data_IF_723006037359
#
_entry.id   IF_723006037359
#
_cell.length_a   1.000
_cell.length_b   1.000
_cell.length_c   1.000
_cell.angle_alpha   90.00
_cell.angle_beta   90.00
_cell.angle_gamma   90.00
#
_symmetry.space_group_name_H-M   'P 1'
#
loop_
_entity.id
_entity.type
_entity.pdbx_description
1 polymer ?
#
# COMPACT_ATOMS: atom_id res chain seq x y z
N UNK A 1 25.32 -8.57 0.77
CA UNK A 1 25.36 -7.99 1.69
C UNK A 1 24.53 -7.43 2.08
N UNK A 2 23.94 -6.94 3.23
CA UNK A 2 23.02 -6.12 3.26
C UNK A 2 23.23 -4.94 3.81
N UNK A 3 22.30 -3.70 3.17
CA UNK A 3 22.08 -2.46 4.25
C UNK A 3 20.85 -1.99 4.75
N UNK A 4 21.13 -2.36 5.76
CA UNK A 4 20.09 -2.28 7.13
C UNK A 4 18.72 -3.14 6.62
N UNK A 5 18.63 -4.49 6.48
CA UNK A 5 18.13 -5.23 5.74
C UNK A 5 17.53 -5.15 4.86
N UNK A 6 18.22 -4.16 3.72
CA UNK A 6 17.96 -4.46 2.10
C UNK A 6 18.86 -5.05 1.59
N UNK A 7 18.45 -5.91 0.63
CA UNK A 7 19.14 -7.01 -0.48
C UNK A 7 20.10 -5.95 -1.18
N UNK A 8 21.20 -5.59 -1.14
CA UNK A 8 22.19 -4.78 -1.58
C UNK A 8 22.04 -4.63 -3.17
N UNK A 9 21.86 -5.79 -3.65
CA UNK A 9 21.37 -5.85 -5.29
C UNK A 9 20.38 -4.68 -5.66
N UNK A 10 19.11 -4.77 -4.62
CA UNK A 10 17.92 -4.32 -4.67
C UNK A 10 17.87 -3.00 -4.45
N UNK A 11 19.29 -2.37 -3.83
CA UNK A 11 18.81 -0.82 -3.10
C UNK A 11 18.23 0.34 -4.17
N UNK A 12 19.48 0.47 -5.19
CA UNK A 12 18.58 1.27 -5.90
C UNK A 12 17.36 1.55 -6.50
N UNK A 13 16.32 -0.25 -6.40
CA UNK A 13 14.81 -0.20 -6.72
C UNK A 13 14.48 0.68 -5.47
N UNK A 14 15.11 0.49 -4.31
CA UNK A 14 14.19 0.87 -3.19
C UNK A 14 14.25 2.44 -3.32
N UNK A 15 15.47 3.10 -3.42
CA UNK A 15 15.66 4.54 -3.98
C UNK A 15 14.82 4.65 -5.43
N UNK A 16 14.80 4.30 -6.20
CA UNK A 16 13.77 4.67 -7.05
C UNK A 16 12.49 4.33 -7.40
N UNK A 17 11.98 3.38 -6.28
CA UNK A 17 10.06 3.12 -5.62
C UNK A 17 9.93 4.55 -4.92
N UNK A 18 11.10 5.00 -4.16
CA UNK A 18 10.43 6.13 -2.86
C UNK A 18 10.31 7.56 -3.97
N UNK A 19 11.32 8.15 -5.24
CA UNK A 19 11.22 9.27 -6.03
C UNK A 19 9.99 9.00 -6.63
N UNK A 20 9.64 7.15 -7.46
CA UNK A 20 8.34 7.37 -8.23
C UNK A 20 7.43 7.65 -7.20
N UNK A 21 7.03 7.27 -6.10
CA UNK A 21 5.97 7.61 -5.27
C UNK A 21 5.55 8.72 -4.88
N UNK A 22 7.03 9.40 -4.65
CA UNK A 22 7.32 10.89 -4.60
C UNK A 22 6.32 11.79 -5.88
N UNK A 23 6.97 11.43 -7.02
CA UNK A 23 6.05 11.49 -7.89
C UNK A 23 4.82 11.67 -8.47
N UNK A 24 4.37 10.53 -8.08
CA UNK A 24 2.94 10.27 -7.89
C UNK A 24 2.09 10.52 -7.12
N UNK A 25 2.85 11.13 -5.84
CA UNK A 25 1.98 11.61 -4.68
C UNK A 25 1.70 12.97 -4.86
N UNK A 26 2.55 13.85 -5.64
CA UNK A 26 1.65 15.21 -5.67
C UNK A 26 0.96 15.74 -6.07
N UNK A 27 0.35 14.96 -7.16
CA UNK A 27 -0.84 15.29 -7.58
C UNK A 27 -1.76 14.60 -6.64
N UNK A 28 -1.74 13.29 -6.32
CA UNK A 28 -3.17 12.65 -5.18
C UNK A 28 -3.29 12.96 -4.08
N UNK A 29 -2.35 14.61 -3.76
CA UNK A 29 -2.23 15.11 -2.35
C UNK A 29 -3.12 16.48 -2.89
N UNK A 30 -3.07 16.74 -3.85
CA UNK A 30 -3.66 18.77 -4.23
C UNK A 30 -4.92 18.21 -5.29
N UNK A 31 -5.07 17.05 -6.09
CA UNK A 31 -5.67 16.77 -7.16
C UNK A 31 -7.61 17.32 -7.04
N UNK A 32 -7.92 17.12 -5.80
CA UNK A 32 -8.99 17.27 -5.09
C UNK A 32 -9.41 18.67 -5.33
N UNK A 33 -8.38 19.38 -4.61
CA UNK A 33 -8.30 21.18 -4.48
C UNK A 33 -8.59 21.56 -5.73
N UNK A 34 -7.54 21.04 -6.74
CA UNK A 34 -7.12 21.49 -7.75
C UNK A 34 -8.93 21.49 -8.80
N UNK A 35 -9.87 20.34 -8.48
CA UNK A 35 -10.60 19.96 -9.24
C UNK A 35 -11.52 21.21 -8.64
N UNK A 36 -11.92 21.70 -7.76
CA UNK A 36 -12.70 22.43 -7.14
C UNK A 36 -12.44 23.88 -7.34
N UNK A 37 -11.53 23.96 -7.35
CA UNK A 37 -10.57 25.56 -7.63
C UNK A 37 -10.91 25.52 -9.37
N UNK A 38 -10.56 24.65 -9.88
CA UNK A 38 -11.27 24.55 -11.41
C UNK A 38 -13.07 24.22 -11.61
N UNK A 39 -13.82 24.49 -10.67
CA UNK A 39 -15.46 24.61 -11.24
C UNK A 39 -16.05 23.11 -11.31
N UNK A 40 -15.20 22.31 -10.68
CA UNK A 40 -15.64 20.71 -11.08
C UNK A 40 -16.03 20.24 -9.27
N UNK A 41 -17.29 19.56 -9.16
CA UNK A 41 -18.29 19.29 -8.11
C UNK A 41 -17.58 18.29 -7.72
N UNK A 42 -17.51 18.63 -6.24
CA UNK A 42 -17.48 17.53 -4.81
C UNK A 42 -17.67 15.86 -5.73
N UNK A 43 -18.98 15.49 -6.12
CA UNK A 43 -19.35 14.81 -7.32
C UNK A 43 -18.51 13.97 -8.42
N UNK A 44 -18.12 15.10 -8.89
CA UNK A 44 -17.02 14.72 -9.92
C UNK A 44 -16.14 14.36 -9.57
N UNK A 45 -15.26 14.76 -8.27
CA UNK A 45 -14.24 14.45 -7.70
C UNK A 45 -13.90 13.45 -7.23
N UNK A 46 -14.81 12.83 -6.40
CA UNK A 46 -15.35 11.41 -6.08
C UNK A 46 -15.62 10.31 -7.07
N UNK A 47 -16.15 10.47 -8.09
CA UNK A 47 -16.20 9.71 -9.32
C UNK A 47 -14.90 9.68 -9.65
N UNK A 48 -13.97 10.80 -10.14
CA UNK A 48 -12.59 10.65 -10.58
C UNK A 48 -11.99 9.48 -9.59
N UNK A 49 -12.08 9.71 -8.48
CA UNK A 49 -11.09 9.09 -7.43
C UNK A 49 -11.29 7.44 -7.26
N UNK A 50 -12.75 7.37 -7.42
CA UNK A 50 -13.37 5.86 -7.69
C UNK A 50 -12.94 5.45 -8.82
N UNK A 51 -12.97 5.82 -9.78
CA UNK A 51 -12.80 5.26 -11.31
C UNK A 51 -11.24 4.71 -10.96
N UNK A 52 -10.25 5.60 -10.40
CA UNK A 52 -9.14 5.44 -10.60
C UNK A 52 -8.78 4.41 -9.30
N UNK A 53 -9.44 3.95 -8.21
CA UNK A 53 -9.56 3.24 -7.59
C UNK A 53 -9.58 1.97 -7.51
N UNK A 54 -10.80 1.96 -8.36
CA UNK A 54 -11.22 0.77 -9.59
C UNK A 54 -10.04 -0.21 -10.32
N UNK A 55 -9.05 0.70 -10.61
CA UNK A 55 -8.11 0.59 -12.13
C UNK A 55 -7.02 0.60 -11.12
N UNK A 56 -6.62 1.10 -9.62
CA UNK A 56 -5.55 0.60 -9.22
C UNK A 56 -5.59 -0.82 -8.54
N UNK A 57 -6.62 -1.20 -8.22
CA UNK A 57 -7.12 -2.36 -7.44
C UNK A 57 -6.91 -3.65 -8.81
N UNK A 58 -7.13 -3.63 -9.67
CA UNK A 58 -7.32 -4.32 -11.31
C UNK A 58 -5.70 -4.23 -11.30
N UNK A 59 -4.96 -3.10 -11.55
CA UNK A 59 -3.48 -3.31 -11.42
C UNK A 59 -2.51 -4.26 -10.51
N UNK A 60 -3.07 -3.57 -9.05
CA UNK A 60 -2.47 -4.35 -8.13
C UNK A 60 -2.76 -5.88 -8.37
N UNK A 61 -3.44 -6.75 -8.84
CA UNK A 61 -3.79 -7.78 -9.05
C UNK A 61 -2.85 -8.26 -10.26
N UNK A 62 -2.90 -7.84 -11.36
CA UNK A 62 -2.62 -7.99 -12.77
C UNK A 62 -0.79 -7.85 -12.20
N UNK A 63 -0.44 -7.12 -11.82
CA UNK A 63 1.14 -7.51 -11.23
C UNK A 63 1.61 -8.99 -10.56
N UNK A 64 0.83 -9.28 -10.68
CA UNK A 64 1.20 -11.22 -10.02
C UNK A 64 1.44 -11.78 -11.52
N UNK A 65 -0.12 -11.84 -12.28
CA UNK A 65 0.66 -12.89 -13.67
C UNK A 65 1.32 -11.88 -14.53
N UNK A 66 1.31 -10.28 -14.54
CA UNK A 66 1.84 -10.11 -15.27
C UNK A 66 3.99 -10.33 -14.98
N UNK A 67 4.12 -10.64 -13.77
CA UNK A 67 5.74 -10.92 -13.30
C UNK A 67 5.86 -12.28 -13.19
N UNK A 68 4.34 -13.39 -13.56
CA UNK A 68 4.61 -14.56 -13.51
C UNK A 68 5.23 -14.65 -15.28
N UNK A 69 4.38 -14.30 -15.91
CA UNK A 69 4.30 -14.66 -17.34
C UNK A 69 6.26 -13.67 -17.78
N UNK A 70 5.80 -12.41 -17.46
CA UNK A 70 7.23 -11.78 -18.43
C UNK A 70 8.74 -11.33 -17.21
N UNK A 71 8.38 -11.63 -16.06
CA UNK A 71 9.35 -11.36 -15.09
C UNK A 71 9.11 -10.19 -14.89
N UNK A 72 9.68 -9.66 -13.34
CA UNK A 72 9.07 -8.45 -12.78
C UNK A 72 9.47 -7.15 -13.44
N UNK A 73 10.38 -7.17 -13.51
CA UNK A 73 11.13 -5.72 -14.46
C UNK A 73 10.66 -5.23 -15.49
N UNK A 74 10.12 -6.13 -16.37
CA UNK A 74 9.19 -5.95 -17.56
C UNK A 74 8.00 -5.23 -17.24
N UNK A 75 7.43 -5.82 -16.10
CA UNK A 75 6.00 -5.31 -15.61
C UNK A 75 6.29 -3.66 -15.08
N UNK A 76 8.07 -3.77 -14.05
CA UNK A 76 7.99 -2.08 -13.96
C UNK A 76 8.22 -1.33 -14.98
N UNK A 77 8.77 -1.67 -15.92
CA UNK A 77 9.00 -0.69 -17.20
C UNK A 77 7.54 -0.61 -18.12
N UNK A 78 6.62 -1.42 -17.92
CA UNK A 78 5.59 -0.91 -18.63
C UNK A 78 4.69 0.27 -17.62
N UNK A 79 4.88 -0.35 -16.19
CA UNK A 79 4.26 0.81 -14.85
C UNK A 79 4.76 2.39 -15.55
N UNK A 80 6.35 2.22 -15.42
CA UNK A 80 6.87 3.76 -15.49
C UNK A 80 5.99 3.90 -17.28
N UNK A 81 6.64 3.52 -18.56
CA UNK A 81 5.78 4.14 -19.46
C UNK A 81 4.54 4.33 -19.87
N UNK A 82 3.32 3.60 -18.72
CA UNK A 82 2.04 3.43 -18.84
C UNK A 82 2.20 4.76 -18.36
N UNK A 83 2.50 5.19 -16.98
CA UNK A 83 2.56 6.42 -15.74
C UNK A 83 2.90 7.27 -16.88
N UNK A 84 4.05 7.47 -17.39
CA UNK A 84 4.69 8.74 -18.41
C UNK A 84 3.63 9.61 -19.41
N UNK A 85 3.02 7.83 -20.21
CA UNK A 85 2.53 8.40 -21.56
C UNK A 85 1.30 9.07 -21.02
N UNK A 86 0.10 8.15 -19.88
CA UNK A 86 -0.75 8.83 -19.39
C UNK A 86 -1.01 10.06 -18.74
N UNK A 87 0.07 10.27 -17.94
CA UNK A 87 0.78 11.58 -17.48
C UNK A 87 0.39 12.97 -18.22
N UNK A 88 1.03 12.54 -19.47
CA UNK A 88 1.40 13.55 -20.88
C UNK A 88 -0.46 13.87 -21.17
N UNK A 89 -0.78 12.68 -21.28
CA UNK A 89 -2.07 12.80 -22.24
C UNK A 89 -3.08 13.65 -20.77
N UNK A 90 -2.88 13.31 -19.56
CA UNK A 90 -3.45 13.91 -18.67
C UNK A 90 -3.78 15.23 -17.99
N UNK A 91 -2.49 15.73 -18.60
CA UNK A 91 -1.77 17.66 -18.19
C UNK A 91 -2.26 17.87 -19.36
N UNK A 92 -2.14 17.05 -20.65
CA UNK A 92 -1.92 18.17 -21.88
C UNK A 92 -3.78 17.65 -22.82
N UNK A 93 -4.24 16.99 -22.35
CA UNK A 93 -5.86 16.68 -22.65
C UNK A 93 -6.88 17.12 -22.01
N UNK A 94 -6.57 16.61 -20.51
CA UNK A 94 -7.80 16.76 -19.81
C UNK A 94 -7.21 17.93 -18.46
N UNK A 95 -6.20 18.23 -17.46
CA UNK A 95 -6.34 19.57 -17.23
C UNK A 95 -6.03 21.01 -17.96
N UNK A 96 -5.23 21.24 -19.22
CA UNK A 96 -4.71 21.93 -20.00
C UNK A 96 -6.24 22.46 -20.54
N UNK A 97 -6.91 21.82 -21.53
CA UNK A 97 -8.36 22.58 -21.61
C UNK A 97 -9.34 22.35 -20.50
N UNK A 98 -8.97 21.81 -19.33
CA UNK A 98 -10.27 21.44 -17.98
C UNK A 98 -11.52 20.41 -18.69
N UNK A 99 -10.88 19.50 -19.49
CA UNK A 99 -12.26 18.58 -20.16
C UNK A 99 -12.34 17.39 -19.32
N UNK A 100 -13.54 17.77 -18.51
CA UNK A 100 -13.90 16.78 -17.36
C UNK A 100 -13.99 15.15 -17.93
N UNK A 101 -14.31 15.10 -19.06
CA UNK A 101 -14.44 13.50 -19.69
C UNK A 101 -13.19 13.07 -20.05
N UNK A 102 -12.45 13.98 -20.23
CA UNK A 102 -10.67 13.82 -20.66
C UNK A 102 -10.04 13.55 -19.45
N UNK A 103 -10.46 14.29 -18.18
CA UNK A 103 -9.70 14.46 -17.02
C UNK A 103 -10.17 12.56 -16.28
N UNK A 104 -10.97 12.42 -16.18
CA UNK A 104 -11.98 11.08 -15.91
C UNK A 104 -11.21 9.94 -16.63
N UNK A 105 -11.25 10.11 -18.03
CA UNK A 105 -10.59 8.97 -18.62
C UNK A 105 -8.66 8.93 -18.53
N UNK A 106 -8.02 9.88 -18.43
CA UNK A 106 -6.77 9.57 -18.48
C UNK A 106 -6.14 9.27 -16.93
N UNK A 107 -6.48 10.04 -16.28
CA UNK A 107 -6.48 9.89 -14.77
C UNK A 107 -7.14 8.36 -14.38
N UNK A 108 -8.23 7.54 -14.61
CA UNK A 108 -8.60 6.54 -14.33
C UNK A 108 -7.63 5.38 -15.25
N UNK A 109 -7.06 5.69 -16.42
CA UNK A 109 -6.35 4.55 -16.94
C UNK A 109 -4.73 4.92 -15.95
N UNK A 110 -4.16 5.93 -16.14
CA UNK A 110 -3.15 6.01 -15.08
C UNK A 110 -3.25 5.24 -13.77
N UNK A 111 -4.60 5.08 -13.28
CA UNK A 111 -4.15 3.73 -12.00
C UNK A 111 -4.06 2.75 -12.35
N UNK A 112 -3.59 2.28 -13.52
CA UNK A 112 -3.13 1.17 -13.94
C UNK A 112 -1.62 0.82 -13.81
N UNK A 113 -1.00 2.58 -13.65
CA UNK A 113 0.24 2.32 -13.96
C UNK A 113 1.07 2.29 -12.42
N UNK A 114 1.06 3.14 -11.86
CA UNK A 114 1.98 2.43 -10.33
C UNK A 114 1.46 1.50 -9.52
N UNK A 115 0.71 0.59 -9.90
CA UNK A 115 0.76 -0.80 -9.34
C UNK A 115 1.55 -1.19 -9.97
N UNK A 116 1.73 -1.65 -11.26
CA UNK A 116 2.38 -2.22 -11.84
C UNK A 116 3.75 -2.23 -11.81
N UNK A 117 4.27 -0.69 -11.48
CA UNK A 117 5.63 -0.47 -11.01
C UNK A 117 5.76 -0.81 -9.81
N UNK A 118 4.93 -0.87 -8.51
CA UNK A 118 5.43 -1.04 -6.89
C UNK A 118 4.84 -2.46 -6.84
N UNK A 119 4.00 -2.71 -7.01
CA UNK A 119 3.99 -4.48 -7.23
C UNK A 119 4.83 -5.04 -7.80
N UNK A 120 5.04 -4.69 -8.87
CA UNK A 120 6.34 -5.66 -9.90
C UNK A 120 7.34 -5.56 -8.86
N UNK A 121 7.46 -4.31 -8.73
CA UNK A 121 9.11 -4.71 -7.24
C UNK A 121 8.55 -5.00 -6.24
N UNK A 122 7.31 -5.49 -5.74
CA UNK A 122 7.37 -6.33 -4.61
C UNK A 122 7.28 -8.03 -4.69
N UNK A 123 7.01 -8.23 -6.05
CA UNK A 123 7.01 -9.44 -6.40
C UNK A 123 8.31 -9.82 -6.60
N UNK A 124 9.65 -8.88 -7.20
CA UNK A 124 10.47 -8.92 -7.00
C UNK A 124 11.86 -8.80 -6.06
N UNK A 125 11.25 -8.60 -4.99
CA UNK A 125 11.64 -8.73 -3.80
C UNK A 125 11.52 -10.17 -2.94
N UNK A 126 10.01 -10.42 -3.25
CA UNK A 126 9.97 -11.85 -3.22
C UNK A 126 10.66 -12.57 -3.35
N UNK A 127 10.88 -12.52 -5.01
CA UNK A 127 11.58 -13.72 -6.12
C UNK A 127 13.07 -13.44 -5.25
N UNK A 128 13.93 -12.66 -4.97
CA UNK A 128 15.34 -12.29 -4.95
C UNK A 128 15.49 -12.54 -3.51
N UNK A 129 14.76 -11.69 -2.93
CA UNK A 129 15.20 -11.80 -1.02
C UNK A 129 14.77 -12.85 -0.59
N UNK A 130 16.06 -13.77 0.62
CA UNK A 130 15.89 -14.97 1.92
C UNK A 130 14.74 -14.53 2.17
N UNK A 131 14.15 -16.03 2.55
CA UNK A 131 13.21 -16.04 3.34
C UNK A 131 13.38 -15.32 4.98
N UNK A 132 14.78 -15.47 5.40
CA UNK A 132 14.94 -14.52 6.75
C UNK A 132 14.87 -13.07 6.88
N UNK A 133 14.69 -12.63 5.67
CA UNK A 133 15.01 -10.81 5.28
C UNK A 133 13.71 -10.33 4.62
N UNK A 134 12.85 -11.68 4.27
CA UNK A 134 11.33 -11.22 3.73
C UNK A 134 11.13 -9.82 4.17
N UNK A 135 10.36 -9.92 5.92
CA UNK A 135 9.86 -8.89 6.93
C UNK A 135 10.58 -7.53 6.30
N UNK A 136 12.07 -7.55 6.92
CA UNK A 136 12.63 -6.57 6.35
C UNK A 136 12.35 -5.66 5.18
N UNK A 137 12.53 -6.61 4.31
CA UNK A 137 12.19 -6.15 2.87
C UNK A 137 11.32 -5.86 2.50
N UNK A 138 9.94 -6.23 2.90
CA UNK A 138 8.64 -5.98 2.97
C UNK A 138 8.58 -4.25 3.80
N UNK A 139 9.07 -4.48 4.38
CA UNK A 139 8.93 -3.12 5.59
C UNK A 139 9.73 -2.40 4.99
N UNK A 140 10.77 -1.86 4.59
CA UNK A 140 11.18 -1.42 3.59
C UNK A 140 10.55 -0.76 2.13
N UNK A 141 10.07 -1.84 1.69
CA UNK A 141 9.12 -1.31 0.36
C UNK A 141 8.05 -0.21 0.97
N UNK A 142 7.46 -0.94 2.18
CA UNK A 142 5.83 -0.27 2.23
C UNK A 142 6.18 1.20 2.85
N UNK A 143 7.89 1.11 4.04
CA UNK A 143 8.18 2.35 4.35
C UNK A 143 8.25 3.40 2.97
N UNK A 144 9.03 3.19 2.05
CA UNK A 144 9.54 4.04 0.63
C UNK A 144 7.80 4.22 -0.01
N UNK A 145 7.26 3.65 -0.18
CA UNK A 145 6.20 3.30 -0.52
C UNK A 145 4.75 4.52 0.00
N UNK A 146 5.11 4.56 1.50
CA UNK A 146 4.15 5.51 1.95
C UNK A 146 4.90 6.76 2.46
N UNK A 147 6.04 6.20 2.70
CA UNK A 147 7.15 8.18 2.86
C UNK A 147 6.75 8.71 1.95
N UNK A 148 6.95 8.05 0.18
CA UNK A 148 6.48 8.70 -0.99
C UNK A 148 5.56 9.44 -1.27
N UNK A 149 4.40 8.58 -1.42
CA UNK A 149 2.83 8.66 -1.72
C UNK A 149 2.18 9.88 -1.15
N UNK A 150 1.94 9.51 0.32
CA UNK A 150 0.63 10.67 1.07
C UNK A 150 1.87 11.37 1.54
N UNK A 151 3.21 11.19 1.90
CA UNK A 151 4.09 12.58 2.73
C UNK A 151 4.79 13.54 2.00
N UNK A 152 6.07 12.81 1.08
CA UNK A 152 6.91 13.63 0.59
C UNK A 152 6.27 13.73 -0.66
N UNK A 153 5.45 13.88 -1.61
CA UNK A 153 4.24 13.90 -2.65
C UNK A 153 3.93 14.77 -2.35
N UNK A 154 2.70 15.25 -1.06
CA UNK A 154 2.27 16.18 -0.96
C UNK A 154 2.98 17.53 0.08
N UNK A 155 4.21 17.33 0.47
CA UNK A 155 4.81 18.40 1.22
C UNK A 155 5.97 19.06 -0.08
N UNK A 156 6.14 18.61 -1.29
CA UNK A 156 6.63 18.53 -2.58
C UNK A 156 5.69 19.67 -3.31
N UNK A 157 4.40 19.22 -3.17
CA UNK A 157 3.19 20.31 -4.12
C UNK A 157 3.42 21.39 -3.02
N UNK A 158 3.07 21.01 -1.59
CA UNK A 158 2.69 22.51 -1.05
C UNK A 158 3.72 23.17 -1.11
N UNK A 159 5.40 23.36 -1.35
CA UNK A 159 6.45 24.22 -1.06
C UNK A 159 6.13 24.34 -2.90
N UNK A 160 5.90 23.64 -3.81
CA UNK A 160 6.14 24.13 -5.30
C UNK A 160 5.43 24.76 -6.11
N UNK A 161 3.68 24.57 -5.41
CA UNK A 161 2.97 25.30 -6.10
C UNK A 161 2.81 26.72 -5.70
N UNK A 162 3.40 27.54 -4.74
CA UNK A 162 3.10 28.60 -4.71
C UNK A 162 4.14 29.33 -5.48
N UNK A 163 5.06 28.39 -6.30
CA UNK A 163 6.39 29.26 -6.62
C UNK A 163 5.96 28.76 -8.21
N UNK A 164 5.91 27.75 -8.79
CA UNK A 164 5.77 27.24 -9.95
C UNK A 164 4.19 27.48 -10.68
N UNK A 165 3.28 27.33 -9.87
CA UNK A 165 1.92 26.88 -10.35
C UNK A 165 1.71 25.74 -10.20
N UNK A 166 0.28 25.54 -10.14
CA UNK A 166 -0.34 24.20 -10.15
C UNK A 166 0.01 23.01 -11.07
N UNK A 167 -0.36 23.07 -12.74
CA UNK A 167 0.05 22.67 -13.96
C UNK A 167 1.47 22.77 -13.43
N UNK A 168 2.49 23.29 -13.65
CA UNK A 168 3.83 23.39 -13.43
C UNK A 168 4.60 22.35 -12.59
N UNK A 169 4.04 21.84 -11.55
CA UNK A 169 4.22 21.36 -10.76
C UNK A 169 3.79 20.04 -10.70
N UNK A 170 2.91 19.59 -11.45
CA UNK A 170 2.19 18.13 -12.19
C UNK A 170 3.38 17.78 -12.84
N UNK A 171 3.55 19.30 -13.89
CA UNK A 171 4.80 18.24 -14.69
C UNK A 171 6.31 17.94 -14.21
N UNK A 172 6.40 18.72 -13.26
CA UNK A 172 7.77 17.99 -12.24
C UNK A 172 7.31 16.48 -11.59
N UNK A 173 6.19 16.85 -11.45
CA UNK A 173 5.73 14.71 -10.96
C UNK A 173 6.28 13.91 -11.93
N UNK A 174 5.75 14.40 -13.20
CA UNK A 174 6.59 13.37 -14.40
C UNK A 174 7.29 13.08 -14.37
N UNK A 175 8.43 14.13 -14.15
CA UNK A 175 9.66 14.28 -13.74
C UNK A 175 10.80 13.39 -12.80
N UNK A 176 9.53 13.43 -11.50
CA UNK A 176 9.84 12.66 -10.62
C UNK A 176 10.33 11.02 -10.64
N UNK A 177 9.05 11.32 -11.39
CA UNK A 177 8.65 9.86 -12.02
C UNK A 177 9.99 9.12 -12.65
N UNK A 178 9.72 9.65 -13.67
CA UNK A 178 10.66 9.25 -15.05
C UNK A 178 12.21 9.21 -14.53
N UNK A 179 12.85 10.23 -13.17
CA UNK A 179 14.07 9.36 -13.18
C UNK A 179 13.63 8.36 -11.78
N UNK A 180 12.71 8.38 -10.63
CA UNK A 180 12.78 7.14 -9.70
C UNK A 180 12.75 6.03 -10.54
N UNK A 181 12.02 5.74 -11.94
CA UNK A 181 11.85 4.45 -12.50
C UNK A 181 12.68 3.93 -13.35
N UNK A 182 13.71 5.35 -13.67
CA UNK A 182 15.38 5.18 -14.66
C UNK A 182 16.21 4.93 -13.53
N UNK A 183 16.08 5.06 -12.36
CA UNK A 183 17.05 4.99 -10.98
C UNK A 183 17.02 3.42 -10.30
N UNK A 184 15.50 2.82 -10.52
CA UNK A 184 15.26 1.46 -10.21
C UNK A 184 15.62 0.70 -11.27
N UNK A 185 15.39 0.85 -12.72
CA UNK A 185 15.70 -0.04 -13.47
C UNK A 185 16.75 -0.45 -14.46
N UNK A 186 17.37 0.83 -13.93
CA UNK A 186 18.88 0.78 -15.28
C UNK A 186 20.14 0.51 -13.94
N UNK A 187 19.95 0.97 -13.02
CA UNK A 187 21.20 0.73 -11.78
C UNK A 187 20.56 -0.43 -11.13
N UNK A 188 19.85 -1.44 -11.10
CA UNK A 188 19.17 -2.59 -10.89
C UNK A 188 19.33 -3.99 -11.54
N UNK A 189 19.92 -4.70 -11.14
CA UNK A 189 20.82 -5.61 -11.91
C UNK A 189 20.65 -7.27 -11.63
N UNK A 190 20.19 -7.24 -10.61
CA UNK A 190 19.47 -8.77 -10.22
C UNK A 190 18.71 -9.65 -10.58
N UNK A 191 19.18 -10.76 -11.58
CA UNK A 191 18.95 -11.80 -12.58
C UNK A 191 17.54 -12.01 -12.64
N UNK A 192 17.19 -12.41 -11.19
CA UNK A 192 15.43 -12.47 -10.99
C UNK A 192 14.65 -12.04 -11.84
N UNK A 193 14.70 -10.56 -11.64
CA UNK A 193 13.63 -9.47 -12.34
C UNK A 193 13.75 -9.60 -13.64
N UNK A 194 14.57 -9.96 -14.62
CA UNK A 194 14.59 -10.53 -16.02
C UNK A 194 13.93 -11.52 -16.37
N UNK A 195 13.71 -13.12 -15.48
CA UNK A 195 13.31 -14.36 -15.48
C UNK A 195 11.92 -14.74 -15.25
N UNK A 196 11.02 -15.15 -16.58
CA UNK A 196 9.81 -15.56 -15.93
C UNK A 196 9.72 -16.53 -15.03
N UNK A 197 8.64 -16.25 -13.73
CA UNK A 197 8.52 -16.82 -12.49
C UNK A 197 8.45 -18.09 -12.48
N UNK A 198 7.26 -18.27 -13.44
CA UNK A 198 6.49 -19.82 -13.68
C UNK A 198 7.37 -20.46 -14.65
N UNK A 199 7.39 -21.77 -14.84
CA UNK A 199 7.79 -22.48 -15.66
C UNK A 199 7.24 -22.56 -17.28
N UNK A 200 8.11 -21.94 -18.42
CA UNK A 200 7.81 -21.84 -19.46
C UNK A 200 6.90 -22.67 -20.24
N UNK A 201 6.52 -23.92 -19.75
CA UNK A 201 5.32 -24.69 -20.24
C UNK A 201 4.38 -24.53 -19.77
N UNK A 202 3.92 -23.67 -18.93
CA UNK A 202 2.96 -23.18 -18.33
C UNK A 202 2.19 -22.05 -19.79
N UNK A 203 1.04 -22.57 -19.98
CA UNK A 203 0.23 -21.49 -20.61
C UNK A 203 -0.48 -19.88 -20.02
N UNK A 204 -0.14 -18.82 -20.66
CA UNK A 204 -0.45 -17.73 -20.48
C UNK A 204 -2.05 -17.80 -19.65
N UNK A 205 -3.10 -18.51 -20.24
CA UNK A 205 -4.55 -18.60 -19.70
C UNK A 205 -4.13 -19.15 -18.38
N UNK A 206 -3.86 -20.44 -18.13
CA UNK A 206 -3.28 -20.59 -17.27
C UNK A 206 -2.40 -20.11 -16.27
N UNK A 207 -1.77 -19.24 -16.35
CA UNK A 207 -1.17 -18.49 -15.58
C UNK A 207 -1.83 -17.47 -14.87
N UNK A 208 -3.17 -16.67 -15.51
CA UNK A 208 -3.57 -15.47 -15.17
C UNK A 208 -5.03 -16.28 -14.72
N UNK A 209 -5.75 -17.50 -14.71
CA UNK A 209 -6.33 -18.50 -14.02
C UNK A 209 -6.03 -18.77 -12.71
N UNK A 210 -4.55 -19.01 -12.80
CA UNK A 210 -3.99 -19.90 -11.36
C UNK A 210 -3.94 -18.52 -10.57
N UNK A 211 -3.55 -17.02 -10.85
CA UNK A 211 -3.76 -15.78 -9.79
C UNK A 211 -5.05 -15.34 -9.48
N UNK A 212 -6.00 -16.13 -9.78
CA UNK A 212 -7.53 -16.04 -9.25
C UNK A 212 -7.86 -16.95 -8.74
N UNK A 213 -7.48 -18.56 -9.48
CA UNK A 213 -7.59 -19.73 -8.52
C UNK A 213 -7.49 -19.91 -7.19
N UNK A 214 -6.04 -19.39 -7.43
CA UNK A 214 -5.50 -19.73 -6.01
C UNK A 214 -5.88 -19.59 -4.71
N UNK A 215 -7.28 -18.14 -4.80
CA UNK A 215 -7.75 -18.10 -3.54
C UNK A 215 -8.46 -19.47 -2.93
N UNK A 216 -8.80 -20.03 -4.05
CA UNK A 216 -9.89 -21.57 -3.48
C UNK A 216 -8.69 -22.83 -3.43
N UNK A 217 -7.63 -22.38 -4.24
CA UNK A 217 -6.94 -23.71 -4.39
C UNK A 217 -5.78 -23.78 -2.47
N UNK A 218 -5.77 -22.89 -2.27
CA UNK A 218 -5.15 -22.25 -1.23
C UNK A 218 -5.64 -21.05 -0.37
N UNK A 219 -6.76 -21.33 0.28
CA UNK A 219 -7.37 -20.67 1.22
C UNK A 219 -6.71 -19.88 1.95
N UNK A 220 -5.70 -20.13 2.50
CA UNK A 220 -4.59 -19.43 3.44
C UNK A 220 -4.31 -17.92 2.49
N UNK A 221 -4.35 -17.57 1.13
CA UNK A 221 -4.15 -16.42 0.49
C UNK A 221 -5.80 -15.27 0.39
N UNK A 222 -6.74 -16.10 1.02
CA UNK A 222 -7.86 -15.52 0.68
C UNK A 222 -7.73 -14.79 2.23
N UNK A 223 -7.92 -15.90 3.35
CA UNK A 223 -7.57 -15.77 4.77
C UNK A 223 -6.79 -14.82 4.95
N UNK A 224 -5.26 -14.27 4.20
CA UNK A 224 -4.28 -13.21 3.96
C UNK A 224 -5.12 -11.70 3.52
N UNK A 225 -6.13 -12.30 2.58
CA UNK A 225 -6.14 -10.98 2.19
C UNK A 225 -7.43 -10.19 2.56
N UNK A 226 -8.26 -10.91 3.06
CA UNK A 226 -9.45 -10.65 4.03
C UNK A 226 -8.50 -9.95 5.18
N UNK A 227 -7.62 -10.44 6.04
CA UNK A 227 -6.66 -9.74 6.91
C UNK A 227 -6.35 -8.47 6.34
N UNK A 228 -5.96 -8.19 4.93
CA UNK A 228 -5.32 -7.40 4.57
C UNK A 228 -5.95 -5.92 4.41
N UNK A 229 -7.78 -6.26 4.10
CA UNK A 229 -8.29 -5.47 3.92
C UNK A 229 -8.95 -4.87 5.57
N UNK A 230 -8.94 -5.78 6.21
CA UNK A 230 -9.19 -5.68 7.82
C UNK A 230 -8.21 -4.20 8.23
N UNK A 231 -6.79 -4.63 8.24
CA UNK A 231 -5.83 -4.21 8.61
C UNK A 231 -5.60 -2.77 8.35
N UNK A 232 -5.94 -2.58 7.27
CA UNK A 232 -6.09 -0.91 6.85
C UNK A 232 -7.46 -0.65 6.62
N UNK A 233 -8.51 -1.17 6.98
CA UNK A 233 -9.93 -0.45 6.83
C UNK A 233 -10.47 0.65 7.00
N UNK A 234 -9.89 0.31 8.91
CA UNK A 234 -10.04 1.57 9.78
C UNK A 234 -9.05 3.37 9.42
N UNK A 235 -8.04 2.61 8.88
CA UNK A 235 -7.19 3.86 8.28
C UNK A 235 -8.10 5.40 7.31
N UNK A 236 -8.75 3.95 6.12
CA UNK A 236 -10.04 5.30 5.18
C UNK A 236 -10.93 5.24 5.87
N UNK A 237 -11.58 4.50 6.69
CA UNK A 237 -12.51 5.61 7.17
C UNK A 237 -12.76 6.01 7.85
N UNK A 238 -11.57 6.66 8.65
CA UNK A 238 -11.28 7.68 9.55
C UNK A 238 -10.92 9.20 8.91
N UNK A 239 -9.92 8.91 7.90
CA UNK A 239 -9.56 9.90 7.18
C UNK A 239 -11.40 10.63 6.80
N UNK A 240 -12.68 9.78 6.54
CA UNK A 240 -14.09 9.97 5.84
C UNK A 240 -14.19 10.89 7.30
N UNK A 241 -14.27 10.50 8.36
CA UNK A 241 -15.71 10.38 9.37
C UNK A 241 -14.41 11.35 10.88
N UNK A 242 -13.05 11.43 11.17
CA UNK A 242 -12.47 11.80 12.09
C UNK A 242 -12.22 13.54 12.21
N UNK A 243 -12.00 14.11 11.10
CA UNK A 243 -12.44 15.75 11.10
C UNK A 243 -13.46 16.09 11.50
N UNK A 244 -14.50 15.62 11.59
CA UNK A 244 -15.71 16.03 11.67
C UNK A 244 -15.70 15.93 13.23
N UNK A 245 -15.39 14.43 13.98
CA UNK A 245 -15.56 14.81 15.16
C UNK A 245 -14.56 15.48 15.91
N UNK A 246 -13.26 15.29 15.29
CA UNK A 246 -12.18 16.60 16.11
C UNK A 246 -12.83 17.87 15.94
N UNK A 247 -12.64 18.61 14.72
CA UNK A 247 -12.91 19.75 14.97
C UNK A 247 -14.52 20.02 15.19
N UNK A 248 -15.49 19.55 14.59
CA UNK A 248 -17.37 20.19 14.92
C UNK A 248 -17.43 19.41 16.21
N UNK A 249 -16.85 18.39 16.54
CA UNK A 249 -17.60 17.71 17.72
C UNK A 249 -16.50 18.09 18.95
N UNK A 250 -15.62 17.62 18.87
CA UNK A 250 -14.42 18.02 20.25
C UNK A 250 -13.98 19.33 19.78
N UNK A 251 -14.25 20.24 19.52
CA UNK A 251 -13.56 22.00 18.99
C UNK A 251 -12.03 22.14 18.43
N UNK A 252 -11.53 20.96 18.39
CA UNK A 252 -9.98 20.89 17.99
C UNK A 252 -9.72 22.09 16.95
N UNK A 253 -8.98 22.72 16.50
CA UNK A 253 -8.52 23.56 15.74
C UNK A 253 -8.44 22.86 14.36
N UNK A 254 -8.26 23.67 13.04
CA UNK A 254 -7.90 22.57 11.94
C UNK A 254 -6.86 22.32 12.28
N UNK A 255 -5.51 23.19 12.36
CA UNK A 255 -4.43 22.99 12.79
C UNK A 255 -3.88 21.90 13.66
N UNK A 256 -5.16 21.90 14.53
CA UNK A 256 -4.14 20.57 15.78
C UNK A 256 -4.90 19.36 15.01
N UNK A 257 -6.05 19.34 14.10
CA UNK A 257 -6.33 17.94 13.52
C UNK A 257 -5.69 17.57 12.64
N UNK A 258 -4.76 18.93 11.78
CA UNK A 258 -3.52 18.31 10.56
C UNK A 258 -2.38 18.49 11.05
N UNK A 259 -2.04 18.81 12.55
CA UNK A 259 -0.89 18.06 13.70
C UNK A 259 -1.21 16.69 13.76
N UNK A 260 -2.17 16.55 14.12
CA UNK A 260 -2.17 14.82 15.02
C UNK A 260 -2.22 14.42 13.38
N UNK A 261 -3.02 14.48 12.82
CA UNK A 261 -2.73 13.13 11.28
C UNK A 261 -1.34 13.19 10.42
N UNK A 262 -0.46 14.27 10.58
CA UNK A 262 0.95 13.99 10.33
C UNK A 262 1.85 13.26 11.84
N UNK A 263 1.21 13.59 12.68
CA UNK A 263 1.95 12.50 13.80
C UNK A 263 1.52 10.94 13.52
N UNK A 264 -0.07 11.12 13.21
CA UNK A 264 -0.51 9.43 12.75
C UNK A 264 0.56 8.88 11.61
N UNK A 265 0.33 9.62 10.67
CA UNK A 265 0.76 8.83 9.05
C UNK A 265 2.60 8.90 9.13
N UNK A 266 3.46 9.80 10.43
CA UNK A 266 4.87 9.69 10.59
C UNK A 266 4.94 8.56 11.44
N UNK A 267 3.87 8.30 12.60
CA UNK A 267 4.01 6.53 13.01
C UNK A 267 4.13 5.74 12.09
N UNK A 268 3.01 5.50 11.33
CA UNK A 268 2.47 4.50 10.22
C UNK A 268 3.74 4.49 9.10
N UNK A 269 4.77 5.52 9.09
CA UNK A 269 5.51 4.74 7.76
C UNK A 269 7.02 4.63 8.72
N UNK A 270 7.36 4.82 10.03
CA UNK A 270 8.11 4.43 11.14
C UNK A 270 7.81 2.96 11.17
N UNK A 271 6.84 2.90 11.82
CA UNK A 271 6.35 1.06 12.12
C UNK A 271 5.85 0.10 10.76
N UNK A 272 6.12 0.83 9.61
CA UNK A 272 6.13 -0.10 8.42
C UNK A 272 7.56 -0.73 8.36
N UNK A 273 8.33 -0.11 8.38
CA UNK A 273 9.71 -0.53 8.70
C UNK A 273 9.78 -1.43 9.86
N UNK A 274 9.61 -0.84 10.94
CA UNK A 274 9.70 -1.63 12.03
C UNK A 274 9.36 -2.65 12.58
N UNK A 275 7.42 -2.79 11.84
CA UNK A 275 6.80 -4.10 12.00
C UNK A 275 7.40 -5.33 11.37
N UNK A 276 7.73 -4.79 9.77
CA UNK A 276 8.63 -6.06 8.91
C UNK A 276 10.32 -6.43 9.76
N UNK A 277 10.59 -5.81 9.99
CA UNK A 277 12.24 -5.93 10.80
C UNK A 277 12.35 -6.91 12.41
N UNK A 278 10.86 -6.30 12.74
CA UNK A 278 10.42 -6.80 13.58
C UNK A 278 9.95 -8.28 13.77
N UNK A 279 9.17 -8.59 12.70
CA UNK A 279 8.28 -9.73 11.79
C UNK A 279 9.63 -10.86 11.89
N UNK A 280 11.10 -10.26 11.58
CA UNK A 280 12.09 -11.30 11.15
C UNK A 280 12.63 -12.00 12.36
N UNK A 281 12.48 -11.50 13.28
CA UNK A 281 12.89 -11.99 14.77
C UNK A 281 11.56 -12.68 15.38
N UNK A 282 10.78 -12.54 15.94
CA UNK A 282 9.10 -12.39 16.31
C UNK A 282 8.59 -13.71 16.00
N UNK A 283 8.61 -13.80 14.31
CA UNK A 283 7.57 -14.09 13.46
C UNK A 283 6.72 -13.19 12.79
N UNK A 284 5.97 -13.19 11.21
CA UNK A 284 5.14 -12.16 10.85
C UNK A 284 4.01 -12.64 11.37
N UNK A 285 3.27 -14.01 11.35
CA UNK A 285 2.03 -14.46 11.87
C UNK A 285 2.07 -13.53 13.33
N UNK A 286 3.12 -14.18 14.22
CA UNK A 286 2.76 -13.56 15.32
C UNK A 286 2.68 -12.16 15.35
N UNK A 287 3.26 -11.09 14.55
CA UNK A 287 3.37 -9.42 14.64
C UNK A 287 2.06 -9.44 14.00
N UNK A 288 1.71 -9.59 12.64
CA UNK A 288 0.42 -9.28 12.20
C UNK A 288 -0.76 -9.38 13.32
N UNK A 289 -1.16 -10.78 13.61
CA UNK A 289 -2.13 -11.11 14.59
C UNK A 289 -1.93 -10.41 16.47
N UNK A 290 -0.73 -10.09 16.64
CA UNK A 290 -1.00 -9.62 18.04
C UNK A 290 -0.49 -7.92 17.67
N UNK A 291 0.52 -7.47 17.20
CA UNK A 291 0.26 -6.02 17.19
C UNK A 291 -0.93 -5.46 16.01
N UNK A 292 -1.18 -6.12 14.87
CA UNK A 292 -2.24 -5.45 14.10
C UNK A 292 -3.67 -5.91 14.76
N UNK A 293 -3.99 -7.23 14.81
CA UNK A 293 -5.25 -7.46 15.12
C UNK A 293 -5.96 -6.96 16.67
N UNK A 294 -5.01 -7.46 17.71
CA UNK A 294 -5.23 -7.21 19.36
C UNK A 294 -4.46 -5.60 19.45
N UNK A 295 -4.14 -4.96 18.60
CA UNK A 295 -2.92 -3.80 19.09
C UNK A 295 -4.47 -2.75 18.67
N UNK A 296 -4.46 -2.69 17.38
CA UNK A 296 -5.88 -2.56 16.54
C UNK A 296 -7.17 -2.61 17.56
N UNK A 297 -7.86 -3.66 17.78
CA UNK A 297 -9.26 -3.58 19.09
C UNK A 297 -8.46 -2.45 20.54
N UNK A 298 -7.17 -2.60 20.77
CA UNK A 298 -7.10 -1.86 22.07
C UNK A 298 -6.76 -0.38 21.12
N UNK A 299 -5.94 0.13 20.29
CA UNK A 299 -5.62 1.36 20.07
C UNK A 299 -6.87 2.06 19.20
N UNK A 300 -7.85 1.26 18.54
CA UNK A 300 -8.73 1.91 17.83
C UNK A 300 -9.33 2.94 18.90
N UNK A 301 -10.48 2.04 20.25
CA UNK A 301 -10.90 2.62 21.25
C UNK A 301 -10.15 3.58 21.92
N UNK A 302 -9.15 3.53 22.34
CA UNK A 302 -8.46 4.88 22.68
C UNK A 302 -8.34 5.88 21.70
N UNK A 303 -8.17 5.81 20.60
CA UNK A 303 -8.00 7.01 19.83
C UNK A 303 -9.46 7.22 19.74
N UNK A 304 -10.39 7.09 20.13
CA UNK A 304 -11.91 7.69 19.68
C UNK A 304 -12.04 8.15 21.47
N UNK A 305 -12.13 7.17 22.58
CA UNK A 305 -12.10 7.89 23.89
C UNK A 305 -10.89 8.81 24.70
N UNK A 306 -9.67 8.52 24.48
CA UNK A 306 -9.01 9.74 25.11
C UNK A 306 -9.30 11.12 24.88
N UNK A 307 -9.61 11.58 23.50
CA UNK A 307 -10.01 13.01 23.32
C UNK A 307 -11.15 13.07 24.32
N UNK A 308 -11.88 12.37 24.11
CA UNK A 308 -13.59 12.58 25.63
C UNK A 308 -12.48 12.62 26.81
N UNK A 309 -11.78 11.56 27.15
CA UNK A 309 -11.63 11.86 28.63
C UNK A 309 -10.64 12.94 28.70
N UNK A 310 -9.91 13.35 27.55
CA UNK A 310 -9.04 14.00 28.37
C UNK A 310 -8.94 15.34 27.52
N UNK A 311 -10.02 16.22 27.20
CA UNK A 311 -10.63 17.35 26.39
C UNK A 311 -9.52 18.69 26.91
N UNK A 312 -9.17 18.58 25.19
CA UNK A 312 -7.88 20.00 25.15
C UNK A 312 -6.42 19.43 25.47
N UNK A 313 -6.53 18.15 25.81
CA UNK A 313 -4.60 17.63 25.86
C UNK A 313 -4.50 17.24 24.59
N UNK A 314 -3.86 17.78 23.93
CA UNK A 314 -3.08 17.46 22.40
C UNK A 314 -2.34 16.25 22.61
N UNK A 315 -1.60 16.26 23.62
CA UNK A 315 -0.62 15.22 23.66
C UNK A 315 -0.85 13.96 24.28
N UNK A 316 -1.37 14.10 25.35
CA UNK A 316 -2.68 12.75 24.92
C UNK A 316 -3.32 11.88 24.27
N UNK A 317 -3.80 13.03 23.19
CA UNK A 317 -4.32 12.56 22.12
C UNK A 317 -3.62 12.16 20.64
N UNK A 318 -2.47 13.00 20.53
CA UNK A 318 -1.05 12.59 19.83
C UNK A 318 -0.45 11.12 20.23
N UNK A 319 -0.93 11.13 21.74
CA UNK A 319 -0.17 9.56 22.47
C UNK A 319 -0.83 8.51 21.64
N UNK A 320 -2.14 8.56 21.69
CA UNK A 320 -3.12 7.34 21.32
C UNK A 320 -3.25 7.30 19.64
N UNK A 321 -3.38 8.65 19.18
CA UNK A 321 -3.03 8.39 17.10
C UNK A 321 -1.83 8.08 17.26
N UNK A 322 -0.62 7.96 17.57
CA UNK A 322 0.68 7.35 17.53
C UNK A 322 0.59 5.99 17.38
N UNK A 323 0.06 5.48 18.57
CA UNK A 323 0.03 4.09 19.00
C UNK A 323 -0.85 3.78 17.83
N UNK A 324 -2.18 4.28 17.25
CA UNK A 324 -3.06 3.71 16.40
C UNK A 324 -2.44 3.50 15.32
N UNK A 325 -1.35 4.17 14.64
CA UNK A 325 -0.73 4.56 12.97
C UNK A 325 0.20 3.38 13.67
N UNK A 326 1.18 2.94 14.28
CA UNK A 326 2.17 1.92 14.65
C UNK A 326 0.73 0.36 14.38
N UNK A 327 -0.10 0.42 14.95
CA UNK A 327 -0.97 -0.94 14.69
C UNK A 327 -1.33 -0.59 13.29
N UNK A 328 -1.45 0.19 12.77
CA UNK A 328 -2.28 0.12 11.46
C UNK A 328 -0.99 -0.57 10.24
N UNK A 329 -0.05 -0.45 10.68
CA UNK A 329 1.31 -0.02 10.34
C UNK A 329 1.70 -1.74 10.61
N UNK A 330 1.18 -2.72 11.46
CA UNK A 330 1.28 -4.08 11.60
C UNK A 330 0.73 -5.10 10.49
N UNK A 331 -0.22 -4.77 8.97
CA UNK A 331 -0.22 -5.74 8.29
C UNK A 331 1.57 -6.14 7.61
N UNK A 332 2.12 -5.20 7.37
CA UNK A 332 3.16 -4.76 6.89
C UNK A 332 3.94 -6.81 6.78
N UNK A 333 3.91 -7.68 7.24
CA UNK A 333 4.71 -8.41 7.39
C UNK A 333 3.29 -9.81 6.62
N UNK A 334 2.57 -9.36 6.26
CA UNK A 334 1.98 -10.43 5.55
C UNK A 334 2.79 -10.56 4.64
N UNK A 335 3.04 -9.41 3.52
CA UNK A 335 3.98 -9.33 2.17
C UNK A 335 4.91 -10.22 2.16
N UNK A 336 6.06 -10.37 3.31
CA UNK A 336 6.60 -11.45 3.60
C UNK A 336 6.14 -12.67 3.83
N UNK A 337 5.00 -13.02 4.45
CA UNK A 337 4.89 -14.25 4.97
C UNK A 337 4.03 -15.09 3.60
N UNK A 338 3.20 -14.30 2.63
CA UNK A 338 2.58 -15.16 2.07
C UNK A 338 3.73 -15.46 0.72
N UNK A 339 4.86 -14.86 0.15
CA UNK A 339 5.80 -15.87 0.02
C UNK A 339 6.17 -17.57 0.29
N UNK A 340 6.10 -17.16 1.86
CA UNK A 340 6.72 -18.40 2.19
C UNK A 340 5.86 -19.09 2.55
N UNK A 341 4.44 -18.86 2.84
CA UNK A 341 3.21 -20.09 2.58
C UNK A 341 2.99 -20.14 0.70
N UNK A 342 2.91 -19.44 0.40
CA UNK A 342 3.24 -20.81 -1.29
C UNK A 342 4.13 -19.96 -2.32
N UNK A 343 5.18 -20.80 -2.11
CA UNK A 343 6.63 -20.90 -2.20
C UNK A 343 6.69 -21.09 -4.03
N UNK A 344 6.05 -21.63 -4.28
CA UNK A 344 5.84 -21.93 -5.96
C UNK A 344 4.81 -21.04 -6.42
N UNK A 345 4.20 -20.13 -5.64
CA UNK A 345 3.15 -19.10 -6.70
C UNK A 345 3.54 -17.95 -6.05
N UNK A 346 4.43 -17.27 -5.92
CA UNK A 346 4.67 -16.11 -4.94
C UNK A 346 4.10 -14.76 -5.15
N UNK A 347 4.05 -14.84 -6.81
CA UNK A 347 4.05 -13.61 -7.58
C UNK A 347 2.16 -13.61 -7.34
N UNK A 348 1.40 -15.04 -7.17
CA UNK A 348 -0.46 -15.34 -7.30
C UNK A 348 -0.60 -14.68 -5.87
N UNK A 349 0.30 -15.36 -4.81
CA UNK A 349 -0.36 -14.85 -3.57
C UNK A 349 -0.45 -13.62 -3.10
N UNK A 350 0.88 -12.83 -3.83
CA UNK A 350 0.95 -11.03 -3.45
C UNK A 350 -0.17 -10.31 -4.05
N UNK A 351 -0.63 -11.06 -5.16
CA UNK A 351 -1.46 -10.57 -6.17
C UNK A 351 -3.28 -10.25 -5.39
N UNK A 352 -3.54 -11.34 -4.68
CA UNK A 352 -4.46 -11.25 -3.44
C UNK A 352 -4.07 -10.38 -2.43
N UNK A 353 -3.28 -10.40 -2.02
CA UNK A 353 -2.78 -9.09 -1.48
C UNK A 353 -3.25 -7.78 -1.53
N UNK A 354 -2.58 -7.43 -3.10
CA UNK A 354 -2.89 -6.31 -3.91
C UNK A 354 -4.48 -5.93 -3.49
N UNK A 355 -5.17 -7.07 -4.09
CA UNK A 355 -6.45 -6.90 -4.31
C UNK A 355 -7.00 -6.40 -2.82
N UNK A 356 -5.99 -7.29 -1.70
CA UNK A 356 -6.91 -6.40 -0.58
C UNK A 356 -6.64 -5.26 0.04
N UNK A 357 -5.29 -4.94 -0.49
CA UNK A 357 -5.04 -3.36 -0.12
C UNK A 357 -5.87 -2.56 -1.22
N UNK A 358 -6.48 -2.99 -2.21
CA UNK A 358 -7.08 -1.82 -2.90
C UNK A 358 -8.49 -1.88 -2.65
N UNK A 359 -9.02 -3.11 -1.62
CA UNK A 359 -10.59 -3.23 -1.73
C UNK A 359 -10.40 -2.14 0.00
N UNK A 360 -9.28 -2.22 0.50
CA UNK A 360 -9.80 -1.21 1.99
C UNK A 360 -10.28 0.00 1.77
N UNK A 361 -10.08 0.40 0.36
CA UNK A 361 -10.23 1.74 0.20
C UNK A 361 -11.37 2.45 0.30
N UNK A 362 -12.05 0.76 0.15
CA UNK A 362 -13.68 1.12 -0.17
C UNK A 362 -14.53 0.38 1.36
N UNK A 363 -14.03 -0.87 1.08
CA UNK A 363 -14.67 -1.58 2.57
C UNK A 363 -14.63 -0.62 3.62
N UNK A 364 -13.56 0.20 3.71
CA UNK A 364 -13.48 1.16 4.96
C UNK A 364 -14.80 1.95 5.36
N UNK A 365 -14.96 3.08 4.15
CA UNK A 365 -16.34 3.61 4.34
C UNK A 365 -17.43 3.01 4.07
N UNK A 366 -17.43 1.35 3.43
CA UNK A 366 -18.88 0.83 3.72
C UNK A 366 -18.98 0.30 4.84
N UNK A 367 -17.73 0.14 6.06
CA UNK A 367 -17.79 0.02 6.96
C UNK A 367 -18.96 0.67 8.38
N UNK A 368 -18.39 1.70 7.58
CA UNK A 368 -19.62 3.34 8.20
C UNK A 368 -20.27 3.40 7.83
N UNK A 369 -21.01 2.93 6.42
CA UNK A 369 -22.06 3.29 6.16
C UNK A 369 -23.21 2.37 6.48
N UNK A 370 -22.63 1.09 6.70
CA UNK A 370 -23.16 -0.31 7.13
C UNK A 370 -23.50 0.05 9.04
N UNK A 371 -22.67 0.39 9.55
CA UNK A 371 -22.92 0.98 11.34
C UNK A 371 -24.11 1.95 10.92
N UNK A 372 -24.23 3.04 10.63
CA UNK A 372 -25.40 3.90 9.97
C UNK A 372 -26.56 3.58 9.72
N UNK A 373 -26.72 2.61 9.02
CA UNK A 373 -27.57 1.95 8.72
C UNK A 373 -28.59 0.76 9.67
N UNK A 374 -27.49 0.26 10.28
CA UNK A 374 -28.18 -1.10 11.51
C UNK A 374 -27.90 -0.17 12.40
N UNK A 375 -26.90 -0.05 13.16
CA UNK A 375 -27.36 1.21 14.51
C UNK A 375 -27.70 2.47 14.83
N UNK A 376 -27.91 3.10 13.59
CA UNK A 376 -28.24 4.53 13.60
C UNK A 376 -26.63 5.57 13.77
N UNK A 377 -26.95 6.66 13.77
CA UNK A 377 -26.27 7.72 13.69
C UNK A 377 -25.80 7.36 15.54
N UNK A 378 -24.29 6.98 15.38
CA UNK A 378 -23.48 7.26 16.75
C UNK A 378 -22.32 6.84 16.25
N UNK A 379 -20.70 7.92 16.55
CA UNK A 379 -19.49 6.95 16.13
C UNK A 379 -19.57 5.64 16.98
N UNK A 380 -19.60 5.89 18.25
CA UNK A 380 -19.25 4.76 18.87
C UNK A 380 -19.62 3.33 18.45
N UNK A 381 -20.69 3.53 17.73
CA UNK A 381 -21.22 1.92 16.85
C UNK A 381 -19.69 1.35 15.60
N UNK A 382 -19.33 2.86 15.14
CA UNK A 382 -18.30 2.43 14.10
C UNK A 382 -17.05 2.35 15.04
N UNK A 383 -16.99 2.93 15.77
CA UNK A 383 -15.24 2.39 16.24
C UNK A 383 -15.40 0.81 16.90
N UNK A 384 -16.16 0.78 17.90
CA UNK A 384 -16.71 -0.81 18.19
C UNK A 384 -16.90 -1.87 17.48
N UNK A 385 -17.10 -1.53 16.45
CA UNK A 385 -17.34 -2.62 15.18
C UNK A 385 -15.84 -2.86 14.81
N UNK A 386 -14.87 -1.62 14.31
CA UNK A 386 -13.47 -1.62 13.65
C UNK A 386 -13.11 -2.51 15.05
N UNK A 387 -13.28 -2.37 16.37
CA UNK A 387 -12.59 -3.02 16.92
C UNK A 387 -12.71 -4.45 17.59
N UNK A 388 -14.00 -4.73 17.17
CA UNK A 388 -13.82 -6.31 16.49
C UNK A 388 -13.52 -7.36 15.57
N UNK A 389 -14.03 -6.14 14.35
CA UNK A 389 -13.64 -6.88 13.27
C UNK A 389 -11.82 -6.49 13.78
N UNK A 390 -11.20 -6.18 13.83
CA UNK A 390 -9.45 -5.97 14.04
C UNK A 390 -9.11 -7.02 15.23
N UNK A 391 -10.45 -7.83 15.85
CA UNK A 391 -9.82 -8.69 17.41
C UNK A 391 -10.40 -10.22 16.10
N UNK A 392 -11.28 -10.35 15.32
CA UNK A 392 -11.78 -11.18 14.44
C UNK A 392 -10.44 -11.64 13.62
N UNK A 393 -9.79 -10.94 12.92
CA UNK A 393 -8.44 -10.72 12.16
C UNK A 393 -7.17 -11.25 12.91
N UNK A 394 -6.94 -10.79 14.15
CA UNK A 394 -6.05 -11.47 15.12
C UNK A 394 -6.41 -13.14 14.85
N UNK A 395 -7.74 -13.68 15.42
CA UNK A 395 -7.83 -15.01 15.29
C UNK A 395 -7.67 -15.13 13.87
N UNK A 396 -8.43 -14.79 12.73
CA UNK A 396 -8.18 -15.20 11.58
C UNK A 396 -6.51 -15.39 10.80
N UNK A 397 -5.60 -14.48 11.45
CA UNK A 397 -4.05 -14.61 11.43
C UNK A 397 -3.27 -16.10 11.99
N UNK A 398 -3.97 -16.08 13.08
CA UNK A 398 -3.39 -17.63 13.13
C UNK A 398 -3.37 -18.86 12.28
N UNK A 399 -4.49 -18.90 11.68
CA UNK A 399 -4.48 -19.82 10.66
C UNK A 399 -3.77 -19.59 9.00
N UNK A 400 -2.20 -18.39 9.37
CA UNK A 400 -1.34 -18.13 8.39
C UNK A 400 -0.29 -19.17 8.51
N UNK A 401 -0.32 -20.50 9.02
CA UNK A 401 0.99 -21.13 9.44
C UNK A 401 1.81 -21.69 8.00
N UNK A 402 2.89 -21.45 7.99
CA UNK A 402 4.09 -22.13 6.99
C UNK A 402 3.91 -23.58 7.00
N UNK A 403 3.42 -24.40 6.29
CA UNK A 403 3.33 -25.44 5.69
C UNK A 403 4.78 -26.59 6.13
N UNK A 404 5.14 -27.57 6.71
CA UNK A 404 6.44 -28.25 6.29
C UNK A 404 6.94 -28.41 5.21
N UNK A 405 6.12 -28.75 4.10
CA UNK A 405 6.18 -28.77 2.68
C UNK A 405 6.42 -27.16 2.14
N UNK A 406 5.98 -26.43 2.70
CA UNK A 406 6.35 -24.58 1.77
C UNK A 406 7.83 -24.77 2.16
N UNK A 407 7.86 -24.92 3.61
CA UNK A 407 9.30 -24.55 4.15
C UNK A 407 10.11 -25.65 3.47
N UNK A 408 9.82 -26.66 3.53
CA UNK A 408 10.73 -27.49 2.88
C UNK A 408 10.71 -27.05 1.34
N UNK A 409 10.33 -26.61 0.37
CA UNK A 409 10.41 -26.29 -0.48
C UNK A 409 11.39 -25.12 -0.94
N UNK A 410 11.36 -24.32 0.28
CA UNK A 410 11.59 -23.30 0.31
C UNK A 410 13.21 -22.86 0.26
N UNK A 411 13.67 -24.17 0.98
CA UNK A 411 14.87 -24.53 1.92
C UNK A 411 15.66 -25.18 0.61
N UNK A 412 15.19 -26.29 -0.14
CA UNK A 412 15.89 -26.61 -1.38
C UNK A 412 16.13 -25.44 -2.44
N UNK A 413 14.62 -24.87 -2.94
CA UNK A 413 15.02 -23.45 -3.47
C UNK A 413 16.27 -22.92 -3.29
N UNK A 414 16.60 -22.72 -1.85
CA UNK A 414 18.05 -21.88 -1.87
C UNK A 414 18.45 -22.68 -1.72
N UNK A 415 18.52 -24.04 -1.89
CA UNK A 415 19.65 -24.91 -1.66
C UNK A 415 20.31 -25.05 -3.10
N UNK A 416 19.47 -24.99 -4.35
CA UNK A 416 19.70 -24.91 -5.73
C UNK A 416 19.86 -23.36 -6.16
N UNK A 417 20.56 -22.06 -5.08
CA UNK A 417 20.52 -20.89 -5.96
C UNK A 417 19.13 -19.98 -6.68
N UNK A 418 17.83 -20.63 -6.28
CA UNK A 418 16.58 -19.97 -7.03
C UNK A 418 16.71 -19.03 -5.93
N UNK A 419 16.85 -18.52 -4.79
CA UNK A 419 17.01 -17.21 -4.13
C UNK A 419 18.30 -17.03 -3.60
N UNK A 420 18.74 -16.10 -3.45
CA UNK A 420 20.05 -15.86 -3.27
C UNK A 420 20.10 -15.96 -1.59
N UNK A 421 20.94 -16.86 -1.47
CA UNK A 421 21.23 -17.17 -0.21
C UNK A 421 22.41 -16.67 0.86
N UNK A 422 22.98 -15.70 -0.22
CA UNK A 422 23.98 -14.68 0.15
C UNK A 422 23.45 -13.16 0.49
N UNK A 423 23.13 -13.20 1.99
CA UNK A 423 23.98 -12.32 2.82
C UNK A 423 25.52 -12.24 1.99
N UNK A 424 25.31 -11.23 0.96
CA UNK A 424 27.15 -11.47 0.15
C UNK A 424 27.69 -10.86 0.82
N UNK A 425 28.84 -11.54 0.32
CA UNK A 425 30.19 -11.79 1.05
C UNK A 425 31.33 -10.32 0.47
#
# INVERSE_FOLDING_TARGET
>A
AEILGIPRALFWAFVGQLLFMVGDGVEAGYLDTYMLHHGHSQGFVNELFTLYGITVMIAAWFSGPLSDLMGPKKVMWIGLILWALLEVCFLTFGLGPNSGPMILLFYALRGFAYPLFAYGFLVWIAAATPAAMLGSAAGWFWFSFSAGLPTLGSQFARYTIPYLGELKTFWCSLGLVIIGGLVALLFTHEPTGKKRLLPDHVPTKDIFFGSLSIMWREPKTTIAGIVRIIDTSSEYAFLAIMPAFFVDQLHFSLEQWLNLLSLIFLSNILFNLVSGMIADTLGHRFVVSVFGGIGGFIAIPLFYYVPIWYPGNFWAVAAAGIFYGATVAAFVPLSGLMPQICPREKAAALSILGLGAGASTWVGPAIVSFCGAVFGPGMSYVIWTFAVIYLASAGMTLALKISPEARRYTEEATARGEVSTTVGH
#
